data_IF_528879990614
#
_entry.id   IF_528879990614
#
_cell.length_a   1.000
_cell.length_b   1.000
_cell.length_c   1.000
_cell.angle_alpha   90.00
_cell.angle_beta   90.00
_cell.angle_gamma   90.00
#
_symmetry.space_group_name_H-M   'P 1'
#
loop_
_entity.id
_entity.type
_entity.pdbx_description
1 polymer ?
#
# COMPACT_ATOMS: atom_id res chain seq x y z
N UNK A 1 -31.46 -40.16 -9.28
CA UNK A 1 -31.10 -39.59 -7.45
C UNK A 1 -29.71 -39.90 -6.97
N UNK A 2 -28.91 -40.44 -7.35
CA UNK A 2 -27.50 -40.32 -6.99
C UNK A 2 -26.37 -39.12 -7.70
N UNK A 3 -27.02 -39.28 -8.77
CA UNK A 3 -26.58 -38.01 -9.19
C UNK A 3 -26.92 -36.76 -9.35
N UNK A 4 -27.80 -36.54 -8.83
CA UNK A 4 -28.71 -35.12 -8.15
C UNK A 4 -28.57 -35.16 -6.83
N UNK A 5 -27.40 -35.89 -6.30
CA UNK A 5 -27.22 -35.54 -4.93
C UNK A 5 -25.43 -35.59 -4.88
N UNK A 6 -24.85 -35.91 -6.37
CA UNK A 6 -23.52 -35.47 -6.32
C UNK A 6 -23.76 -34.28 -7.35
N UNK A 7 -24.58 -33.34 -8.03
CA UNK A 7 -24.46 -32.42 -8.18
C UNK A 7 -24.63 -31.63 -7.43
N UNK A 8 -25.43 -31.80 -6.58
CA UNK A 8 -26.34 -30.73 -5.47
C UNK A 8 -24.57 -31.06 -4.15
N UNK A 9 -24.50 -32.10 -3.73
CA UNK A 9 -23.34 -32.12 -3.30
C UNK A 9 -21.82 -31.33 -3.95
N UNK A 10 -21.72 -31.30 -4.63
CA UNK A 10 -20.71 -30.37 -5.70
C UNK A 10 -21.64 -29.27 -5.78
N UNK A 11 -22.19 -28.38 -5.60
CA UNK A 11 -22.98 -27.26 -5.61
C UNK A 11 -22.67 -26.83 -4.08
N UNK A 12 -22.83 -27.91 -3.30
CA UNK A 12 -23.45 -27.30 -1.68
C UNK A 12 -21.51 -27.23 -1.13
N UNK A 13 -21.27 -27.92 -1.40
CA UNK A 13 -19.47 -27.83 -1.13
C UNK A 13 -18.93 -26.02 -1.85
N UNK A 14 -18.88 -26.29 -3.14
CA UNK A 14 -18.94 -24.96 -3.68
C UNK A 14 -19.15 -23.56 -3.10
N UNK A 15 -20.54 -23.50 -2.63
CA UNK A 15 -21.08 -22.65 -2.28
C UNK A 15 -20.94 -22.49 -0.75
N UNK A 16 -20.13 -23.57 0.13
CA UNK A 16 -19.78 -23.23 1.36
C UNK A 16 -18.13 -22.42 1.29
N UNK A 17 -17.46 -22.92 0.05
CA UNK A 17 -16.35 -22.76 -0.09
C UNK A 17 -16.24 -21.00 -0.15
N UNK A 18 -17.47 -20.85 -1.35
CA UNK A 18 -17.59 -19.46 -1.58
C UNK A 18 -17.48 -18.63 -0.63
N UNK A 19 -18.68 -18.90 0.13
CA UNK A 19 -19.26 -18.22 1.59
C UNK A 19 -18.26 -17.76 2.60
N UNK A 20 -16.90 -19.21 2.39
CA UNK A 20 -15.85 -18.44 3.35
C UNK A 20 -15.28 -17.55 3.00
N UNK A 21 -15.15 -18.26 1.51
CA UNK A 21 -14.23 -16.21 0.56
C UNK A 21 -14.96 -14.70 1.04
N UNK A 22 -16.18 -15.15 0.94
CA UNK A 22 -16.42 -13.81 1.12
C UNK A 22 -16.66 -13.57 2.19
N UNK A 23 -16.45 -14.32 3.26
CA UNK A 23 -16.18 -14.00 4.93
C UNK A 23 -14.90 -13.31 4.87
N UNK A 24 -13.98 -14.08 4.89
CA UNK A 24 -12.46 -13.63 4.78
C UNK A 24 -12.20 -12.43 3.90
N UNK A 25 -12.79 -11.98 2.42
CA UNK A 25 -12.84 -11.11 1.93
C UNK A 25 -13.33 -9.85 2.75
N UNK A 26 -14.38 -9.81 3.14
CA UNK A 26 -15.14 -8.78 4.19
C UNK A 26 -13.79 -8.66 5.67
N UNK A 27 -13.43 -9.81 6.31
CA UNK A 27 -12.50 -9.51 6.88
C UNK A 27 -10.99 -8.76 7.23
N UNK A 28 -10.36 -9.12 5.54
CA UNK A 28 -9.47 -8.71 4.80
C UNK A 28 -9.83 -7.25 5.06
N UNK A 29 -10.49 -6.55 3.82
CA UNK A 29 -11.32 -5.47 3.37
C UNK A 29 -11.17 -4.21 4.69
N UNK A 30 -12.18 -5.00 5.97
CA UNK A 30 -12.36 -4.39 6.85
C UNK A 30 -11.12 -4.01 7.34
N UNK A 31 -10.03 -5.10 8.43
CA UNK A 31 -8.40 -4.82 8.80
C UNK A 31 -7.91 -3.64 8.42
N UNK A 32 -7.67 -4.51 6.93
CA UNK A 32 -6.40 -3.85 5.83
C UNK A 32 -7.16 -2.35 5.59
N UNK A 33 -8.48 -2.02 5.36
CA UNK A 33 -9.52 -0.59 5.37
C UNK A 33 -9.27 0.37 6.46
N UNK A 34 -9.42 -0.24 7.43
CA UNK A 34 -9.09 0.59 8.82
C UNK A 34 -7.54 0.97 9.15
N UNK A 35 -6.77 0.08 9.30
CA UNK A 35 -5.29 0.37 9.21
C UNK A 35 -4.49 1.17 8.48
N UNK A 36 -5.38 0.97 7.27
CA UNK A 36 -4.19 2.22 6.16
C UNK A 36 -5.39 3.44 6.08
N UNK A 37 -6.48 3.67 6.63
CA UNK A 37 -7.32 4.30 6.55
C UNK A 37 -6.98 5.41 7.92
N UNK A 38 -6.77 4.71 9.01
CA UNK A 38 -5.50 5.48 10.07
C UNK A 38 -4.33 6.19 9.97
N UNK A 39 -3.44 5.39 8.90
CA UNK A 39 -2.44 5.46 8.74
C UNK A 39 -2.34 7.15 7.70
N UNK A 40 -3.45 7.24 6.53
CA UNK A 40 -3.63 8.13 5.74
C UNK A 40 -4.15 9.47 6.49
N UNK A 41 -4.83 9.22 7.71
CA UNK A 41 -5.08 9.84 8.75
C UNK A 41 -4.15 10.57 9.45
N UNK A 42 -2.73 9.56 9.80
CA UNK A 42 -1.98 9.92 10.45
C UNK A 42 -0.84 10.94 9.38
N UNK A 43 -0.99 10.68 8.06
CA UNK A 43 -0.43 11.87 6.79
C UNK A 43 -0.61 13.04 6.60
N UNK A 44 -2.28 13.01 6.57
CA UNK A 44 -2.89 14.54 6.39
C UNK A 44 -2.37 15.20 7.75
N UNK A 45 -2.85 14.60 9.07
CA UNK A 45 -2.29 15.60 9.96
C UNK A 45 -0.71 15.60 9.73
N UNK A 46 0.49 15.44 9.77
CA UNK A 46 1.77 15.15 9.66
C UNK A 46 1.67 16.15 8.65
N UNK A 47 1.15 16.38 7.55
CA UNK A 47 1.07 17.37 6.34
C UNK A 47 0.59 18.41 7.03
N UNK A 48 -0.29 18.73 7.69
CA UNK A 48 -0.97 19.91 8.33
C UNK A 48 0.11 20.22 9.37
N UNK A 49 0.63 19.72 10.05
CA UNK A 49 1.41 20.05 11.52
C UNK A 49 2.82 20.43 10.50
N UNK A 50 3.44 20.00 9.84
CA UNK A 50 4.18 20.45 8.88
C UNK A 50 3.97 22.07 8.33
N UNK A 51 2.84 22.26 7.54
CA UNK A 51 2.73 23.33 6.94
C UNK A 51 2.84 24.42 7.50
N UNK A 52 1.96 23.97 8.98
CA UNK A 52 1.54 25.09 10.08
C UNK A 52 3.11 25.20 10.96
N UNK A 53 3.93 24.73 10.90
CA UNK A 53 5.09 25.02 11.90
C UNK A 53 6.28 25.85 10.81
N UNK A 54 6.20 25.07 9.39
CA UNK A 54 7.05 25.86 8.41
C UNK A 54 6.18 27.77 7.91
N UNK A 55 4.71 27.95 8.36
CA UNK A 55 4.71 29.17 8.59
C UNK A 55 4.78 29.89 9.63
N UNK A 56 5.05 29.54 10.79
CA UNK A 56 5.25 29.79 12.22
C UNK A 56 6.88 30.35 12.25
N UNK A 57 7.58 29.16 11.59
CA UNK A 57 9.52 29.51 11.97
C UNK A 57 9.77 30.84 10.81
N UNK A 58 8.92 30.65 9.78
CA UNK A 58 9.24 31.66 8.68
C UNK A 58 9.57 33.18 9.33
N UNK A 59 11.16 33.09 8.87
CA UNK A 59 12.08 34.62 9.58
C UNK A 59 12.30 34.84 10.60
N UNK A 60 11.88 33.44 11.66
CA UNK A 60 13.06 33.67 12.32
C UNK A 60 14.23 32.30 12.23
N UNK A 61 15.32 33.01 12.46
CA UNK A 61 16.55 31.92 12.67
C UNK A 61 16.73 30.81 13.75
N UNK A 62 16.83 31.27 15.13
CA UNK A 62 16.72 30.63 16.13
C UNK A 62 15.52 29.41 15.94
N UNK A 63 14.21 29.61 15.64
CA UNK A 63 13.43 28.86 15.07
C UNK A 63 13.57 27.58 13.93
N UNK A 64 14.49 28.14 12.97
CA UNK A 64 14.78 27.67 12.19
C UNK A 64 15.46 26.56 11.90
N UNK A 65 17.03 26.91 12.88
CA UNK A 65 18.04 26.04 13.14
C UNK A 65 16.77 24.82 14.56
N UNK A 66 16.29 25.31 15.47
CA UNK A 66 15.58 24.31 16.04
C UNK A 66 14.74 23.38 15.48
N UNK A 67 14.18 23.93 14.19
CA UNK A 67 13.41 22.77 13.27
C UNK A 67 14.55 21.83 12.68
N UNK A 68 15.76 22.50 12.38
CA UNK A 68 16.73 21.35 11.76
C UNK A 68 16.99 20.01 13.04
N UNK A 69 17.09 21.03 14.21
CA UNK A 69 17.52 19.81 15.44
C UNK A 69 16.32 19.11 15.67
N UNK A 70 15.20 19.27 15.26
CA UNK A 70 13.58 18.34 15.58
C UNK A 70 13.61 17.29 14.48
N UNK A 71 14.19 17.09 13.04
CA UNK A 71 14.07 17.05 11.93
C UNK A 71 15.13 16.15 12.15
N UNK A 72 16.73 15.89 12.68
CA UNK A 72 17.42 15.17 12.53
C UNK A 72 16.79 14.27 13.87
N UNK A 73 16.75 14.72 14.99
CA UNK A 73 16.10 14.05 16.17
C UNK A 73 15.41 12.67 15.08
N UNK A 74 13.99 13.29 14.21
CA UNK A 74 12.60 12.33 13.46
C UNK A 74 13.74 11.64 12.44
N UNK A 75 14.94 12.09 11.92
CA UNK A 75 15.42 10.62 11.44
C UNK A 75 16.14 10.14 11.95
N UNK A 76 17.32 10.36 13.14
CA UNK A 76 17.65 8.91 14.09
C UNK A 76 16.11 8.30 15.02
N UNK A 77 15.29 8.91 15.42
CA UNK A 77 14.32 7.81 15.16
C UNK A 77 13.59 6.73 14.04
N UNK A 78 13.68 7.66 13.23
CA UNK A 78 13.02 6.57 11.99
C UNK A 78 14.06 5.77 11.54
N UNK A 79 15.39 5.69 11.79
CA UNK A 79 16.46 4.97 11.64
C UNK A 79 16.50 3.85 12.79
N UNK A 80 15.96 4.20 14.06
CA UNK A 80 15.94 3.38 14.86
C UNK A 80 14.75 2.02 14.46
N UNK A 81 13.77 2.73 14.24
CA UNK A 81 12.56 1.66 13.71
C UNK A 81 13.09 0.94 12.82
N UNK A 82 13.44 1.72 11.68
CA UNK A 82 14.14 0.70 10.59
C UNK A 82 15.04 -0.08 10.82
N UNK A 83 15.90 -0.07 11.76
CA UNK A 83 16.78 -1.22 12.67
C UNK A 83 15.64 -1.83 12.88
N UNK A 84 14.84 -1.93 14.04
CA UNK A 84 13.95 -2.72 14.74
C UNK A 84 13.34 -3.58 13.76
N UNK A 85 12.90 -2.71 12.62
CA UNK A 85 12.31 -3.80 10.99
C UNK A 85 12.76 -3.57 10.15
N UNK A 86 13.88 -4.23 9.53
CA UNK A 86 14.05 -4.35 7.86
C UNK A 86 13.28 -4.29 7.29
N UNK A 87 12.18 -5.07 7.29
CA UNK A 87 11.18 -5.43 6.29
C UNK A 87 10.73 -3.93 5.86
N UNK A 88 10.48 -2.94 6.72
CA UNK A 88 9.74 -1.64 6.64
C UNK A 88 10.64 -0.57 5.71
N UNK A 89 11.82 -1.00 5.44
CA UNK A 89 12.64 -0.05 5.05
C UNK A 89 11.65 -0.14 2.86
N UNK A 90 11.82 1.06 2.41
CA UNK A 90 11.48 1.54 1.30
C UNK A 90 10.38 1.42 0.70
N UNK A 91 9.66 1.19 -0.88
CA UNK A 91 8.11 0.69 -0.58
C UNK A 91 7.48 -0.49 0.40
N UNK A 92 8.17 -1.21 0.05
CA UNK A 92 7.35 -2.25 0.74
C UNK A 92 6.66 -3.38 -0.11
N UNK A 93 6.13 -2.86 -1.19
CA UNK A 93 5.93 -3.80 -2.37
C UNK A 93 6.69 -4.85 -3.12
N UNK A 94 8.05 -4.79 -2.87
CA UNK A 94 9.06 -5.64 -2.91
C UNK A 94 9.19 -6.73 -2.11
N UNK A 95 8.87 -5.97 -0.91
CA UNK A 95 8.83 -7.17 0.45
C UNK A 95 7.82 -8.34 0.57
N UNK A 96 6.42 -7.60 -0.02
CA UNK A 96 5.45 -8.44 0.29
C UNK A 96 5.26 -9.49 -1.20
N UNK A 97 5.75 -8.81 -2.51
CA UNK A 97 5.93 -9.89 -3.32
C UNK A 97 7.14 -10.75 -3.03
N UNK A 98 8.12 -10.80 -2.43
CA UNK A 98 9.02 -11.89 -1.60
C UNK A 98 8.52 -12.87 -1.34
N UNK A 99 7.49 -12.43 0.12
CA UNK A 99 6.30 -13.45 1.08
C UNK A 99 5.85 -13.69 -0.13
N UNK A 100 5.30 -13.69 -0.78
CA UNK A 100 3.76 -14.36 -1.96
C UNK A 100 4.67 -15.25 -2.14
N UNK A 101 6.06 -15.03 -2.93
CA UNK A 101 6.41 -16.03 -3.17
C UNK A 101 7.19 -16.65 -2.66
N UNK A 102 7.46 -16.52 -1.50
CA UNK A 102 7.91 -17.86 0.14
C UNK A 102 9.65 -16.89 -0.06
N UNK A 103 9.99 -16.62 -0.31
CA UNK A 103 11.50 -16.20 0.05
C UNK A 103 11.63 -15.09 1.67
N UNK A 104 10.85 -14.93 2.05
CA UNK A 104 10.77 -14.13 3.20
C UNK A 104 9.57 -14.64 4.40
N UNK A 105 9.17 -14.33 5.39
CA UNK A 105 7.79 -14.70 6.16
C UNK A 105 8.50 -13.22 7.36
N UNK A 106 7.34 -12.45 7.18
CA UNK A 106 7.96 -11.06 7.56
C UNK A 106 6.84 -10.76 8.89
N UNK A 107 7.83 -10.04 10.04
CA UNK A 107 6.51 -10.51 11.49
C UNK A 107 5.36 -9.08 11.02
N UNK A 108 4.60 -9.87 10.56
CA UNK A 108 3.17 -8.79 10.52
C UNK A 108 2.87 -7.28 11.53
N UNK A 109 3.05 -7.52 12.64
CA UNK A 109 2.78 -6.29 14.00
C UNK A 109 4.26 -5.56 14.26
N UNK A 110 5.20 -5.99 13.95
CA UNK A 110 6.53 -5.27 13.57
C UNK A 110 6.42 -4.76 12.69
N UNK A 111 5.67 -5.02 11.26
CA UNK A 111 5.93 -4.16 9.91
C UNK A 111 5.46 -2.97 10.10
N UNK A 112 3.90 -3.45 10.64
CA UNK A 112 2.61 -2.67 10.95
C UNK A 112 2.98 -1.62 11.79
N UNK A 113 3.56 -1.43 12.71
CA UNK A 113 3.90 -0.58 13.97
C UNK A 113 5.16 0.12 13.04
N UNK A 114 6.20 -0.45 12.99
CA UNK A 114 7.82 0.41 11.99
C UNK A 114 6.70 1.36 10.83
N UNK A 115 6.48 0.55 10.36
CA UNK A 115 5.89 1.34 8.87
C UNK A 115 5.06 2.40 8.72
N UNK A 116 4.01 2.35 9.49
CA UNK A 116 3.32 3.48 9.92
C UNK A 116 4.03 4.47 10.51
N UNK A 117 4.47 4.26 12.06
CA UNK A 117 5.19 5.50 12.89
C UNK A 117 6.54 6.20 11.77
N UNK A 118 7.15 5.29 10.97
CA UNK A 118 7.97 5.33 9.96
C UNK A 118 7.21 6.26 9.04
N UNK A 119 6.54 6.19 8.40
CA UNK A 119 5.97 6.67 7.17
C UNK A 119 5.14 8.45 7.69
N UNK A 120 4.61 8.24 8.78
CA UNK A 120 3.83 8.95 9.36
C UNK A 120 5.61 10.40 9.64
N UNK A 121 6.33 10.01 10.55
CA UNK A 121 7.46 10.73 10.45
C UNK A 121 8.11 11.19 9.54
N UNK A 122 8.47 10.57 8.52
CA UNK A 122 9.19 10.93 7.32
C UNK A 122 8.03 11.83 6.38
N UNK A 123 6.52 11.88 6.42
CA UNK A 123 6.31 12.62 5.91
C UNK A 123 5.89 13.94 6.92
N UNK A 124 5.60 14.23 8.39
CA UNK A 124 6.12 15.20 9.15
C UNK A 124 7.26 16.21 8.69
N UNK A 125 8.26 14.74 8.58
CA UNK A 125 9.44 15.54 7.91
C UNK A 125 9.58 15.89 6.65
N UNK A 126 8.66 16.28 5.87
CA UNK A 126 8.53 16.83 4.17
C UNK A 126 8.81 16.09 3.42
N UNK A 127 9.87 14.55 3.90
CA UNK A 127 10.28 14.14 2.55
C UNK A 127 9.41 13.97 1.69
N UNK A 128 10.02 14.00 0.38
CA UNK A 128 9.19 13.24 -0.43
C UNK A 128 8.72 11.92 -0.90
N UNK A 129 8.16 11.62 -0.50
CA UNK A 129 7.62 9.89 -0.38
C UNK A 129 6.03 9.80 -0.78
N UNK A 130 5.58 8.71 -1.28
CA UNK A 130 4.10 8.29 -1.80
C UNK A 130 3.63 7.63 0.12
N UNK A 131 2.35 8.09 -0.64
CA UNK A 131 1.74 6.57 0.56
C UNK A 131 1.47 5.56 -0.15
N UNK A 132 1.38 5.24 -1.56
CA UNK A 132 0.92 3.77 -2.01
C UNK A 132 1.65 2.79 -1.55
N UNK A 133 2.98 2.79 -1.69
CA UNK A 133 3.87 1.39 -0.85
C UNK A 133 3.71 1.06 0.04
N UNK A 134 3.53 2.31 0.95
CA UNK A 134 3.32 2.10 2.06
C UNK A 134 1.77 1.25 2.69
N UNK A 135 1.05 1.91 2.34
CA UNK A 135 -0.22 1.53 2.43
C UNK A 135 -0.31 0.13 1.62
N UNK A 136 -0.08 -0.38 0.74
CA UNK A 136 0.71 -2.12 0.25
C UNK A 136 0.53 -2.62 1.04
N UNK A 137 1.84 -2.66 1.94
CA UNK A 137 2.34 -3.43 2.81
C UNK A 137 1.91 -3.19 4.02
N UNK A 138 1.22 -2.20 4.48
CA UNK A 138 0.71 -2.08 6.10
C UNK A 138 -1.03 -3.21 5.37
N UNK A 139 -1.72 -2.96 4.39
CA UNK A 139 -2.81 -3.82 3.84
C UNK A 139 -2.82 -5.07 3.97
N UNK A 140 -1.37 -5.83 3.36
CA UNK A 140 -0.55 -7.03 3.34
C UNK A 140 -0.50 -7.46 4.59
N UNK A 141 0.08 -6.65 5.54
CA UNK A 141 0.61 -7.27 7.11
C UNK A 141 -0.79 -7.03 8.12
N UNK A 142 -2.04 -6.33 7.57
CA UNK A 142 -3.15 -6.58 8.57
C UNK A 142 -3.67 -7.60 7.92
N UNK A 143 -3.28 -7.85 6.57
CA UNK A 143 -4.34 -9.41 5.98
C UNK A 143 -3.98 -10.62 6.30
N UNK A 144 -2.16 -10.39 6.59
CA UNK A 144 -1.33 -11.63 7.86
C UNK A 144 -1.80 -11.72 9.38
N UNK A 145 -2.14 -10.59 9.62
CA UNK A 145 -2.35 -10.90 11.25
C UNK A 145 -3.98 -11.58 10.66
N UNK A 146 -4.85 -11.08 10.55
CA UNK A 146 -6.05 -11.64 10.54
C UNK A 146 -5.97 -13.31 10.35
N UNK A 147 -5.26 -13.30 8.99
CA UNK A 147 -5.03 -14.66 8.29
C UNK A 147 -4.40 -15.60 9.96
N UNK A 148 -3.05 -15.26 10.92
CA UNK A 148 -3.15 -16.09 11.64
C UNK A 148 -4.20 -16.53 12.63
N UNK A 149 -5.43 -15.73 12.18
CA UNK A 149 -6.76 -16.10 13.45
C UNK A 149 -7.48 -16.78 12.77
N UNK A 150 -7.16 -16.93 11.47
CA UNK A 150 -8.25 -18.14 10.69
C UNK A 150 -7.78 -19.61 10.68
N UNK A 151 -8.90 -20.63 9.95
CA UNK A 151 -7.59 -21.90 10.01
C UNK A 151 -7.28 -22.42 8.59
N UNK A 152 -6.69 -21.39 7.83
CA UNK A 152 -6.26 -21.30 6.70
C UNK A 152 -4.96 -21.93 6.36
N UNK A 153 -4.64 -22.33 5.26
CA UNK A 153 -3.56 -22.94 4.87
C UNK A 153 -2.09 -22.15 4.26
N UNK A 154 -0.55 -22.20 4.73
CA UNK A 154 -0.01 -20.83 3.99
C UNK A 154 -0.07 -20.26 2.39
N UNK A 155 -0.86 -21.42 1.85
CA UNK A 155 -1.45 -21.13 0.58
C UNK A 155 -2.40 -19.95 0.82
N UNK A 156 -3.34 -20.42 1.77
CA UNK A 156 -4.36 -19.21 1.90
C UNK A 156 -4.07 -17.79 2.54
N UNK A 157 -3.36 -17.75 2.98
CA UNK A 157 -2.20 -16.56 3.91
C UNK A 157 -1.91 -15.78 3.04
N UNK A 158 -1.16 -16.44 2.20
CA UNK A 158 -0.70 -15.67 0.68
C UNK A 158 -1.84 -15.18 0.26
N UNK A 159 -2.48 -15.94 -0.48
CA UNK A 159 -3.84 -15.20 -0.92
C UNK A 159 -4.54 -13.99 -0.54
N UNK A 160 -4.39 -14.12 0.92
CA UNK A 160 -5.15 -13.17 2.01
C UNK A 160 -4.40 -11.96 1.99
N UNK A 161 -2.45 -12.26 1.83
CA UNK A 161 -2.03 -11.02 1.86
C UNK A 161 -2.01 -10.22 0.58
N UNK A 162 -2.20 -10.97 -0.38
CA UNK A 162 -2.26 -10.54 -1.79
C UNK A 162 -3.35 -9.49 -2.07
N UNK A 163 -4.75 -10.36 -1.54
CA UNK A 163 -5.93 -9.49 -1.28
C UNK A 163 -5.92 -8.00 -0.89
N UNK A 164 -5.12 -8.26 0.60
CA UNK A 164 -5.28 -6.82 1.42
C UNK A 164 -3.99 -6.09 0.65
N UNK A 165 -2.81 -6.20 -0.31
CA UNK A 165 -2.64 -5.17 -0.64
C UNK A 165 -3.06 -4.47 -1.72
N UNK A 166 -3.91 -4.79 -2.01
CA UNK A 166 -4.45 -4.62 -3.02
C UNK A 166 -5.98 -3.55 -2.16
N UNK A 167 -6.29 -4.09 -1.40
CA UNK A 167 -7.39 -3.44 -0.26
C UNK A 167 -6.66 -2.31 0.30
N UNK A 168 -5.39 -2.47 0.68
CA UNK A 168 -4.68 -1.31 1.04
C UNK A 168 -4.37 0.09 0.39
N UNK A 169 -4.14 -0.68 -0.91
CA UNK A 169 -4.43 0.71 -2.25
C UNK A 169 -5.32 1.29 -2.41
N UNK A 170 -6.58 0.32 -2.27
CA UNK A 170 -8.02 1.01 -2.88
C UNK A 170 -8.43 1.77 -1.47
N UNK A 171 -7.99 1.56 -0.50
CA UNK A 171 -8.59 2.66 0.49
C UNK A 171 -7.78 3.73 0.50
N UNK A 172 -6.43 3.48 0.01
CA UNK A 172 -5.81 5.25 -0.19
C UNK A 172 -6.14 5.83 -0.54
N UNK A 173 -6.55 5.27 -2.17
CA UNK A 173 -6.97 6.24 -3.11
C UNK A 173 -8.55 6.19 -3.58
N UNK A 174 -9.14 5.40 -2.55
CA UNK A 174 -10.60 5.41 -2.64
C UNK A 174 -10.63 4.77 -4.27
N UNK A 175 -10.60 3.91 -4.62
CA UNK A 175 -10.07 3.17 -5.84
C UNK A 175 -10.19 2.12 -6.04
N UNK A 176 -11.27 1.33 -5.62
CA UNK A 176 -11.32 -0.14 -5.55
C UNK A 176 -11.27 -1.21 -6.77
N UNK A 177 -11.11 -0.82 -8.08
CA UNK A 177 -10.97 -1.05 -8.89
C UNK A 177 -9.65 -1.10 -9.38
N UNK A 178 -8.53 -0.11 -9.38
CA UNK A 178 -7.28 0.35 -9.51
C UNK A 178 -6.70 -1.27 -8.21
N UNK A 179 -6.99 -0.75 -6.81
CA UNK A 179 -6.45 -2.16 -5.81
C UNK A 179 -6.67 -3.00 -6.41
N UNK A 180 -7.82 -3.52 -6.99
CA UNK A 180 -8.21 -5.15 -6.84
C UNK A 180 -7.31 -5.48 -8.82
N UNK A 181 -7.47 -4.23 -9.30
CA UNK A 181 -6.38 -4.61 -10.53
C UNK A 181 -4.72 -5.29 -10.63
N UNK A 182 -4.28 -3.66 -9.48
CA UNK A 182 -2.77 -3.89 -8.95
C UNK A 182 -3.03 -4.97 -8.64
N UNK A 183 -3.27 -5.94 -7.25
CA UNK A 183 -3.60 -7.22 -6.99
C UNK A 183 -3.09 -8.06 -7.59
N UNK A 184 -4.03 -8.25 -9.17
CA UNK A 184 -3.56 -9.13 -10.32
C UNK A 184 -2.39 -9.11 -11.19
N UNK A 185 -1.71 -8.21 -11.47
CA UNK A 185 -1.40 -7.62 -12.49
C UNK A 185 0.30 -7.45 -11.69
N UNK A 186 0.39 -6.24 -10.62
CA UNK A 186 1.58 -6.46 -10.02
C UNK A 186 1.99 -7.59 -8.93
N UNK A 187 1.00 -7.75 -7.92
CA UNK A 187 1.44 -8.81 -6.69
C UNK A 187 1.18 -10.36 -6.84
N UNK A 188 0.44 -10.63 -7.71
CA UNK A 188 -0.03 -12.08 -7.90
C UNK A 188 0.81 -12.26 -9.27
N UNK A 189 0.57 -11.72 -10.48
CA UNK A 189 1.12 -12.10 -11.78
C UNK A 189 0.45 -13.12 -11.96
N UNK A 190 -0.90 -13.44 -11.87
CA UNK A 190 -1.46 -14.79 -12.29
C UNK A 190 -2.94 -14.33 -12.04
N UNK A 191 -3.53 -15.18 -12.32
CA UNK A 191 -5.56 -15.27 -12.50
C UNK A 191 -6.15 -16.52 -11.67
N UNK A 192 -5.89 -16.17 -10.08
CA UNK A 192 -6.69 -17.10 -9.32
C UNK A 192 -8.16 -17.14 -9.24
N UNK A 193 -9.00 -17.57 -8.71
CA UNK A 193 -10.18 -17.06 -9.15
C UNK A 193 -10.85 -17.44 -7.60
N UNK A 194 -10.38 -17.18 -6.74
CA UNK A 194 -10.31 -17.33 -5.29
C UNK A 194 -9.45 -15.60 -4.91
N UNK A 195 -8.39 -15.14 -5.35
CA UNK A 195 -7.89 -14.17 -5.36
C UNK A 195 -8.90 -13.00 -6.06
N UNK A 196 -9.35 -13.20 -7.52
CA UNK A 196 -10.52 -12.83 -7.93
C UNK A 196 -11.28 -12.05 -7.05
N UNK A 197 -12.34 -13.00 -6.69
CA UNK A 197 -12.95 -12.72 -5.80
C UNK A 197 -12.74 -12.13 -4.46
N UNK A 198 -11.99 -12.47 -3.66
CA UNK A 198 -11.33 -11.92 -2.60
C UNK A 198 -10.88 -10.66 -2.85
N UNK A 199 -10.38 -10.58 -3.92
CA UNK A 199 -9.57 -9.23 -3.94
C UNK A 199 -10.63 -8.17 -4.26
N UNK A 200 -11.83 -8.53 -4.95
CA UNK A 200 -12.48 -7.84 -5.42
C UNK A 200 -13.42 -7.15 -4.13
N UNK A 201 -13.82 -8.15 -3.67
CA UNK A 201 -14.50 -7.96 -2.24
C UNK A 201 -14.04 -6.85 -1.23
N UNK A 202 -12.53 -7.78 -0.80
CA UNK A 202 -11.84 -6.54 -0.17
C UNK A 202 -11.32 -5.41 -0.42
N UNK A 203 -11.29 -4.86 -1.95
CA UNK A 203 -11.43 -3.93 -2.29
C UNK A 203 -12.16 -3.15 -2.05
N UNK A 204 -13.25 -3.69 -2.45
CA UNK A 204 -14.43 -2.45 -1.98
C UNK A 204 -15.12 -2.15 -0.50
N UNK A 205 -14.78 -3.49 -0.20
CA UNK A 205 -14.92 -2.89 1.89
C UNK A 205 -13.99 -1.64 2.04
N UNK A 206 -12.97 -2.25 2.09
CA UNK A 206 -11.28 -1.29 2.44
C UNK A 206 -11.84 0.09 1.68
N UNK A 207 -12.33 0.78 0.20
CA UNK A 207 -12.72 1.46 -0.12
C UNK A 207 -13.89 2.04 0.45
N UNK A 208 -15.22 1.46 1.01
CA UNK A 208 -16.07 1.99 2.04
C UNK A 208 -15.68 2.49 3.35
N UNK A 209 -14.95 1.73 4.04
CA UNK A 209 -14.30 2.28 5.28
C UNK A 209 -13.74 3.27 5.13
N UNK A 210 -12.74 3.53 3.77
CA UNK A 210 -11.81 4.67 3.77
C UNK A 210 -12.86 5.85 3.80
N UNK A 211 -14.33 5.76 2.50
CA UNK A 211 -15.08 6.59 2.30
C UNK A 211 -15.83 7.11 3.91
N UNK A 212 -15.96 5.92 4.66
CA UNK A 212 -16.43 6.65 6.08
C UNK A 212 -16.05 7.57 6.75
N UNK A 213 -14.76 7.36 6.72
CA UNK A 213 -13.88 8.86 7.27
C UNK A 213 -13.24 9.87 6.60
N UNK A 214 -13.24 9.45 5.45
CA UNK A 214 -12.54 10.92 4.50
C UNK A 214 -14.06 11.42 3.49
N UNK A 215 -15.14 10.99 3.72
CA UNK A 215 -15.87 11.15 2.23
C UNK A 215 -15.96 10.49 1.03
N UNK A 216 -17.21 10.71 0.11
CA UNK A 216 -16.73 10.49 -0.90
C UNK A 216 -16.64 11.16 -2.18
N UNK A 217 -15.95 11.99 -1.80
CA UNK A 217 -15.13 13.21 -2.46
C UNK A 217 -14.22 13.10 -3.94
N UNK A 218 -14.14 12.71 -4.93
CA UNK A 218 -12.59 12.30 -5.58
C UNK A 218 -10.90 13.08 -4.98
N UNK A 219 -10.69 12.29 -4.85
CA UNK A 219 -9.02 13.12 -4.10
C UNK A 219 -8.50 14.07 -5.42
N UNK A 220 -8.92 14.18 -6.62
CA UNK A 220 -8.51 14.84 -7.54
C UNK A 220 -9.75 15.03 -8.43
N UNK A 221 -10.47 16.54 -8.23
CA UNK A 221 -11.86 16.91 -8.96
C UNK A 221 -11.07 17.41 -10.50
N UNK A 222 -11.51 16.97 -11.51
CA UNK A 222 -11.02 17.30 -12.99
C UNK A 222 -11.99 17.47 -13.49
N UNK A 223 -12.36 18.51 -14.05
CA UNK A 223 -13.37 18.03 -15.42
C UNK A 223 -13.23 17.71 -16.93
N UNK A 224 -13.77 16.63 -17.17
CA UNK A 224 -13.91 15.72 -18.37
C UNK A 224 -13.69 16.87 -19.51
N UNK A 225 -12.33 17.00 -20.04
CA UNK A 225 -12.58 17.49 -20.99
C UNK A 225 -12.31 16.26 -22.32
N UNK A 226 -13.42 15.95 -23.16
CA UNK A 226 -13.53 15.71 -24.31
C UNK A 226 -11.94 15.95 -25.51
N UNK A 227 -11.38 14.70 -25.75
CA UNK A 227 -10.59 15.15 -26.67
C UNK A 227 -10.65 14.70 -28.11
N UNK A 228 -10.96 15.70 -28.98
CA UNK A 228 -11.32 14.77 -30.22
C UNK A 228 -10.60 13.79 -30.67
N UNK A 229 -11.34 13.04 -31.42
CA UNK A 229 -10.25 11.66 -32.19
C UNK A 229 -9.25 11.82 -33.52
N UNK A 230 -8.86 13.28 -33.94
CA UNK A 230 -8.15 13.83 -34.49
C UNK A 230 -6.78 14.13 -34.00
N UNK A 231 -6.74 14.40 -32.52
CA UNK A 231 -5.76 14.67 -31.94
C UNK A 231 -5.15 13.21 -30.98
N UNK A 232 -5.77 12.18 -31.47
CA UNK A 232 -5.66 10.88 -30.58
C UNK A 232 -4.11 10.42 -30.77
N UNK A 233 -3.55 10.68 -32.02
CA UNK A 233 -2.20 10.75 -32.41
C UNK A 233 -0.70 11.22 -31.15
N UNK A 234 -1.72 12.35 -30.75
CA UNK A 234 -1.10 13.00 -29.73
C UNK A 234 -0.53 12.26 -28.34
N UNK A 235 -1.48 10.88 -28.11
CA UNK A 235 -1.55 10.37 -26.73
C UNK A 235 -0.30 9.18 -27.07
N UNK A 236 0.12 8.54 -28.20
CA UNK A 236 0.99 8.02 -28.47
C UNK A 236 2.30 8.60 -28.51
N UNK A 237 2.76 9.93 -28.83
CA UNK A 237 3.73 10.89 -28.70
C UNK A 237 4.48 10.80 -27.35
N UNK A 238 3.18 10.61 -26.32
CA UNK A 238 3.24 11.50 -25.17
C UNK A 238 3.71 9.93 -24.52
N UNK A 239 2.89 8.97 -25.28
CA UNK A 239 3.42 7.52 -24.87
C UNK A 239 4.88 6.96 -24.78
N UNK A 240 5.52 7.53 -26.14
CA UNK A 240 7.13 6.95 -26.02
C UNK A 240 7.67 8.04 -25.35
N UNK A 241 7.04 9.51 -25.25
CA UNK A 241 7.76 10.46 -24.39
C UNK A 241 8.09 10.05 -22.77
N UNK A 242 6.72 9.43 -22.79
CA UNK A 242 6.71 9.16 -20.70
C UNK A 242 7.26 7.96 -20.68
N UNK A 243 7.35 6.79 -22.01
CA UNK A 243 8.44 5.63 -21.56
C UNK A 243 9.34 5.71 -21.86
N UNK A 244 10.39 6.47 -22.61
CA UNK A 244 11.80 7.00 -22.57
C UNK A 244 12.04 7.95 -20.84
N UNK A 245 11.35 8.61 -20.54
CA UNK A 245 11.37 9.22 -19.24
C UNK A 245 11.59 8.52 -17.98
N UNK A 246 10.71 7.45 -17.68
CA UNK A 246 10.15 6.53 -17.07
C UNK A 246 11.46 5.86 -17.01
N UNK A 247 11.91 5.11 -18.40
CA UNK A 247 13.49 4.80 -18.35
C UNK A 247 14.76 5.03 -17.77
N UNK A 248 14.97 6.20 -17.79
CA UNK A 248 15.82 7.29 -17.69
C UNK A 248 15.05 7.36 -15.69
N UNK A 249 14.28 7.47 -15.33
CA UNK A 249 14.12 7.33 -13.93
C UNK A 249 14.41 6.30 -13.37
N UNK A 250 14.22 5.21 -13.86
CA UNK A 250 14.22 3.77 -13.20
C UNK A 250 16.11 3.44 -13.34
N UNK A 251 16.36 3.89 -14.51
CA UNK A 251 18.08 3.86 -14.20
C UNK A 251 18.46 4.82 -13.32
N UNK A 252 18.01 6.25 -13.26
CA UNK A 252 18.97 7.09 -11.99
C UNK A 252 18.51 7.00 -10.83
N UNK A 253 16.97 6.26 -10.21
CA UNK A 253 16.78 5.64 -9.28
C UNK A 253 17.79 4.52 -8.72
N UNK A 254 18.06 3.55 -9.53
CA UNK A 254 18.76 2.62 -8.83
C UNK A 254 20.30 2.65 -8.90
N UNK A 255 20.77 4.42 -9.99
CA UNK A 255 22.16 4.35 -9.53
C UNK A 255 22.44 5.40 -8.40
N UNK A 256 21.35 6.12 -8.43
CA UNK A 256 21.66 6.41 -6.63
C UNK A 256 21.09 6.10 -5.74
N UNK A 257 20.81 4.23 -5.65
CA UNK A 257 20.60 3.88 -4.31
C UNK A 257 22.10 3.20 -4.55
N UNK A 258 22.41 2.58 -5.36
CA UNK A 258 23.99 2.01 -5.50
C UNK A 258 24.74 2.73 -4.53
N UNK A 259 24.69 4.37 -5.00
CA UNK A 259 25.85 5.48 -4.97
C UNK A 259 25.38 5.70 -3.42
N UNK A 260 24.18 5.56 -2.32
CA UNK A 260 23.98 5.81 -1.31
C UNK A 260 24.81 4.43 -0.41
N UNK A 261 24.60 3.35 -0.79
CA UNK A 261 25.02 2.05 -0.11
C UNK A 261 26.63 2.30 -0.27
N UNK A 262 27.23 3.29 -1.13
CA UNK A 262 28.62 3.54 -1.11
C UNK A 262 28.69 4.47 -0.09
N UNK A 263 28.42 5.32 0.16
CA UNK A 263 28.67 6.89 1.28
C UNK A 263 28.62 6.05 2.76
N UNK A 264 28.59 4.72 2.91
CA UNK A 264 28.51 4.22 4.33
C UNK A 264 30.09 4.94 5.55
N UNK A 265 29.50 6.33 5.68
CA UNK A 265 29.87 6.60 7.14
C UNK A 265 29.31 6.40 8.06
N UNK A 266 27.78 6.09 7.46
CA UNK A 266 26.71 6.48 9.01
C UNK A 266 26.43 4.68 9.00
N UNK A 267 26.62 3.95 10.24
CA UNK A 267 26.52 2.75 10.40
C UNK A 267 24.76 2.41 10.64
N UNK A 268 24.29 2.04 9.63
CA UNK A 268 22.45 2.11 9.98
C UNK A 268 22.43 0.73 9.09
N UNK A 269 23.15 -0.34 8.46
CA UNK A 269 22.82 -1.34 8.06
C UNK A 269 23.44 -2.30 9.43
#
# INVERSE_FOLDING_TARGET
MKMIKQTLGLNVEDSKYYLKLIIEAVLIGLFSGLVVSLYRFGLDNSENILFSTLKYIQGDFLLTIAWFAILALMGFITALLMKWDPDSLGSGIPIVMGEVKGYFDVCWWKTLIAKFLGGTLTALGGLSLGREGPSVQLGAMAAKGVSKYLPNSKTDEKRLLVCGSGAGLAATFSAPLAGFIFTLEEINKGFDRSIVIVGLVSAVVADLVSKIFFGQSPIFPFTSLNLPLKYFYLLIILGIIVGILGYIYNVGMIKASEMWEKLSFLPLE
#
